data_IF_510907451366
#
_entry.id   IF_510907451366
#
_cell.length_a   1.000
_cell.length_b   1.000
_cell.length_c   1.000
_cell.angle_alpha   90.00
_cell.angle_beta   90.00
_cell.angle_gamma   90.00
#
_symmetry.space_group_name_H-M   'P 1'
#
loop_
_entity.id
_entity.type
_entity.pdbx_description
1 polymer ?
#
# COMPACT_ATOMS: atom_id res chain seq x y z
N UNK A 1 40.67 5.10 -29.64
CA UNK A 1 40.44 3.59 -29.13
C UNK A 1 39.80 4.54 -27.60
N UNK A 2 38.59 4.33 -27.37
CA UNK A 2 38.29 5.05 -25.94
C UNK A 2 36.87 4.36 -25.78
N UNK A 3 36.16 4.03 -26.50
CA UNK A 3 34.87 3.54 -26.96
C UNK A 3 34.53 2.51 -25.61
N UNK A 4 35.19 1.44 -25.42
CA UNK A 4 34.77 0.05 -25.03
C UNK A 4 34.87 0.27 -23.37
N UNK A 5 35.13 1.27 -22.83
CA UNK A 5 35.51 1.48 -21.06
C UNK A 5 34.38 1.68 -20.70
N UNK A 6 34.14 2.74 -20.83
CA UNK A 6 32.08 3.38 -20.51
C UNK A 6 31.13 2.49 -20.72
N UNK A 7 31.24 2.09 -21.97
CA UNK A 7 29.92 0.60 -21.99
C UNK A 7 29.97 -0.34 -21.17
N UNK A 8 31.23 -1.00 -20.90
CA UNK A 8 31.59 -2.03 -19.52
C UNK A 8 31.30 -1.21 -18.25
N UNK A 9 31.34 0.30 -18.41
CA UNK A 9 30.89 0.57 -16.79
C UNK A 9 29.60 0.34 -16.80
N UNK A 10 29.20 1.27 -17.64
CA UNK A 10 27.35 1.17 -17.85
C UNK A 10 26.98 0.12 -17.54
N UNK A 11 27.06 -1.21 -18.15
CA UNK A 11 26.86 -2.47 -18.19
C UNK A 11 26.60 -2.93 -16.40
N UNK A 12 27.79 -2.58 -16.04
CA UNK A 12 28.48 -3.21 -14.65
C UNK A 12 27.28 -2.18 -13.94
N UNK A 13 27.24 -1.01 -13.69
CA UNK A 13 26.21 -0.31 -12.97
C UNK A 13 24.59 -0.22 -13.22
N UNK A 14 24.42 -0.87 -14.47
CA UNK A 14 23.00 -1.58 -14.86
C UNK A 14 22.79 -2.71 -13.49
N UNK A 15 23.93 -3.58 -14.27
CA UNK A 15 23.92 -4.48 -13.15
C UNK A 15 22.97 -4.78 -11.39
N UNK A 16 24.57 -3.51 -10.93
CA UNK A 16 24.32 -3.16 -9.91
C UNK A 16 23.18 -2.79 -9.56
N UNK A 17 22.22 -1.96 -10.45
CA UNK A 17 21.22 -1.54 -10.14
C UNK A 17 20.39 -2.25 -10.01
N UNK A 18 19.88 -3.19 -11.04
CA UNK A 18 19.35 -4.49 -11.28
C UNK A 18 19.55 -5.67 -9.55
N UNK A 19 19.99 -6.05 -9.70
CA UNK A 19 21.09 -6.66 -8.59
C UNK A 19 20.03 -5.95 -6.60
N UNK A 20 20.10 -4.83 -7.04
CA UNK A 20 19.50 -3.63 -5.57
C UNK A 20 18.35 -3.72 -5.23
N UNK A 21 17.84 -3.64 -6.95
CA UNK A 21 16.02 -3.17 -7.17
C UNK A 21 15.44 -4.82 -6.93
N UNK A 22 16.19 -6.22 -6.89
CA UNK A 22 15.71 -7.36 -6.88
C UNK A 22 15.69 -7.84 -5.30
N UNK A 23 16.65 -7.34 -4.64
CA UNK A 23 17.44 -7.81 -3.18
C UNK A 23 15.79 -6.82 -2.50
N UNK A 24 15.50 -5.29 -2.84
CA UNK A 24 14.73 -4.44 -2.14
C UNK A 24 13.38 -5.37 -2.58
N UNK A 25 12.74 -5.88 -3.98
CA UNK A 25 12.02 -6.37 -3.97
C UNK A 25 11.41 -7.37 -3.30
N UNK A 26 12.47 -8.74 -2.75
CA UNK A 26 12.23 -9.25 -1.80
C UNK A 26 12.00 -9.28 -0.57
N UNK A 27 12.66 -8.05 -0.45
CA UNK A 27 12.57 -7.21 1.02
C UNK A 27 10.87 -6.52 1.52
N UNK A 28 10.72 -6.20 0.51
CA UNK A 28 9.00 -5.28 0.20
C UNK A 28 8.33 -6.68 0.19
N UNK A 29 8.36 -7.73 -0.37
CA UNK A 29 7.86 -9.26 -0.29
C UNK A 29 7.34 -9.74 1.12
N UNK A 30 8.94 -9.75 1.53
CA UNK A 30 8.73 -10.50 3.23
C UNK A 30 8.01 -9.67 4.14
N UNK A 31 8.32 -8.14 3.88
CA UNK A 31 7.36 -7.59 4.64
C UNK A 31 5.61 -7.30 4.55
N UNK A 32 5.61 -7.47 3.40
CA UNK A 32 4.27 -7.72 3.11
C UNK A 32 3.12 -9.24 3.86
N UNK A 33 4.12 -10.05 3.88
CA UNK A 33 4.03 -11.33 4.93
C UNK A 33 3.65 -11.31 6.03
N UNK A 34 3.80 -10.18 6.71
CA UNK A 34 4.17 -9.42 8.04
C UNK A 34 2.64 -9.23 8.36
N UNK A 35 1.88 -8.45 7.02
CA UNK A 35 0.80 -7.37 7.28
C UNK A 35 -0.87 -8.23 7.19
N UNK A 36 -1.43 -8.07 8.21
CA UNK A 36 -2.42 -9.07 8.82
C UNK A 36 -3.89 -9.38 7.57
N UNK A 37 -3.70 -10.94 7.07
CA UNK A 37 -4.72 -10.70 5.71
C UNK A 37 -5.59 -10.04 5.53
N UNK A 38 -6.49 -9.15 6.65
CA UNK A 38 -7.43 -8.48 6.45
C UNK A 38 -7.21 -6.94 5.90
N UNK A 39 -6.02 -6.33 5.95
CA UNK A 39 -5.09 -5.31 5.86
C UNK A 39 -4.70 -5.41 4.46
N UNK A 40 -3.93 -6.41 4.02
CA UNK A 40 -3.89 -6.66 3.20
C UNK A 40 -5.06 -6.62 1.89
N UNK A 41 -6.33 -7.66 1.91
CA UNK A 41 -7.39 -7.06 1.41
C UNK A 41 -7.54 -6.30 1.26
N UNK A 42 -7.92 -4.97 2.06
CA UNK A 42 -7.89 -3.67 2.00
C UNK A 42 -7.08 -3.51 1.35
N UNK A 43 -5.70 -3.14 0.88
CA UNK A 43 -4.90 -2.80 0.41
C UNK A 43 -5.10 -3.43 -1.59
N UNK A 44 -5.44 -4.43 -1.58
CA UNK A 44 -5.43 -5.07 -2.90
C UNK A 44 -7.03 -4.36 -3.29
N UNK A 45 -7.78 -3.73 -2.43
CA UNK A 45 -8.84 -3.38 -3.39
C UNK A 45 -9.55 -1.49 -3.01
N UNK A 46 -8.12 -1.00 -2.51
CA UNK A 46 -7.96 0.10 -3.00
C UNK A 46 -7.05 0.79 -3.80
N UNK A 47 -7.76 1.77 -4.66
CA UNK A 47 -6.74 2.18 -5.26
C UNK A 47 -5.79 3.69 -4.65
N UNK A 48 -4.79 3.99 -4.94
CA UNK A 48 -3.82 4.73 -4.23
C UNK A 48 -4.65 6.46 -4.14
N UNK A 49 -4.69 7.58 -3.45
CA UNK A 49 -5.04 8.69 -3.67
C UNK A 49 -6.46 8.93 -3.73
N UNK A 50 -6.95 7.70 -4.12
CA UNK A 50 -8.65 8.00 -4.32
C UNK A 50 -9.25 7.95 -2.94
N UNK A 51 -10.07 9.04 -3.04
CA UNK A 51 -10.78 8.26 -1.45
C UNK A 51 -12.39 7.85 -2.01
N UNK A 52 -12.13 6.79 -0.81
CA UNK A 52 -13.91 6.02 -0.56
C UNK A 52 -14.25 6.29 0.66
N UNK A 53 -15.67 5.75 0.38
CA UNK A 53 -16.32 5.68 1.54
C UNK A 53 -16.46 4.55 2.50
N UNK A 54 -16.87 4.50 3.95
CA UNK A 54 -17.21 3.31 4.40
C UNK A 54 -18.25 2.23 3.54
N UNK A 55 -18.94 2.23 2.97
CA UNK A 55 -19.68 1.90 2.28
C UNK A 55 -19.25 1.56 0.90
N UNK A 56 -18.79 2.05 0.04
CA UNK A 56 -17.60 1.81 -1.39
C UNK A 56 -17.04 0.40 -0.42
N UNK A 57 -15.99 0.65 0.30
CA UNK A 57 -15.26 -0.08 0.86
C UNK A 57 -15.86 -1.76 1.58
N UNK A 58 -17.00 -1.74 2.15
CA UNK A 58 -17.93 -2.64 2.83
C UNK A 58 -18.13 -3.12 1.29
N UNK A 59 -18.56 -2.60 0.33
CA UNK A 59 -19.23 -3.35 -1.07
C UNK A 59 -17.89 -4.32 -1.58
N UNK A 60 -16.83 -3.41 -1.37
CA UNK A 60 -15.61 -3.71 -2.77
C UNK A 60 -15.17 -5.47 -1.84
N UNK A 61 -15.07 -4.91 -0.65
CA UNK A 61 -14.89 -6.33 0.36
C UNK A 61 -15.91 -7.66 0.52
N UNK A 62 -17.23 -7.15 0.08
CA UNK A 62 -18.36 -7.97 0.52
C UNK A 62 -18.42 -8.23 2.22
N UNK A 63 -17.98 -6.88 2.67
CA UNK A 63 -18.66 -6.94 3.83
C UNK A 63 -19.98 -6.76 4.15
N UNK A 64 -20.67 -7.41 5.68
CA UNK A 64 -21.65 -7.19 6.27
C UNK A 64 -22.16 -5.55 6.99
N UNK A 65 -20.33 -5.73 7.75
CA UNK A 65 -20.70 -5.20 9.06
C UNK A 65 -19.42 -3.88 8.75
N UNK A 66 -20.20 -3.03 9.13
CA UNK A 66 -19.35 -1.81 9.58
C UNK A 66 -18.15 -1.75 10.98
N UNK A 67 -18.65 -2.60 11.42
CA UNK A 67 -17.57 -2.72 12.90
C UNK A 67 -16.85 -3.56 12.45
N UNK A 68 -17.04 -4.51 11.69
CA UNK A 68 -16.02 -5.48 11.22
C UNK A 68 -15.00 -4.59 10.13
N UNK A 69 -15.09 -3.94 9.29
CA UNK A 69 -14.98 -2.84 8.45
C UNK A 69 -13.66 -2.17 9.22
N UNK A 70 -14.49 -1.40 10.35
CA UNK A 70 -13.84 -0.31 11.18
C UNK A 70 -12.27 -1.33 11.89
N UNK A 71 -13.00 -2.43 12.87
CA UNK A 71 -11.90 -2.91 13.80
C UNK A 71 -10.77 -3.95 13.23
N UNK A 72 -11.08 -4.85 11.82
CA UNK A 72 -10.63 -5.69 11.49
C UNK A 72 -10.02 -4.92 9.67
N UNK A 73 -10.10 -3.79 9.02
CA UNK A 73 -9.47 -2.85 7.93
C UNK A 73 -8.86 -2.02 8.43
N UNK A 74 -9.95 -1.00 8.26
CA UNK A 74 -9.49 0.10 8.89
C UNK A 74 -8.35 0.74 10.00
N UNK A 75 -8.94 0.37 10.87
CA UNK A 75 -7.87 0.59 12.01
C UNK A 75 -7.05 0.02 12.40
N UNK A 76 -6.42 -1.31 11.84
CA UNK A 76 -4.91 -1.80 11.71
C UNK A 76 -4.35 -1.13 10.68
N UNK A 77 -5.35 -0.69 9.56
CA UNK A 77 -4.17 -0.19 8.28
C UNK A 77 -3.92 1.69 8.54
N UNK A 78 -4.78 1.80 9.38
CA UNK A 78 -4.33 3.37 10.17
C UNK A 78 -3.12 3.51 10.86
N UNK A 79 -3.11 2.50 11.81
CA UNK A 79 -1.90 2.22 12.71
C UNK A 79 -0.65 2.04 11.96
N UNK A 80 -0.53 1.36 11.14
CA UNK A 80 0.34 0.95 9.96
C UNK A 80 0.59 2.25 9.24
N UNK A 81 0.08 3.54 9.22
CA UNK A 81 0.03 4.59 8.40
C UNK A 81 -0.46 4.12 6.72
N UNK A 82 -0.66 3.27 6.44
CA UNK A 82 -1.30 2.70 5.10
C UNK A 82 -2.51 3.31 4.79
N UNK A 83 -3.37 3.92 5.65
CA UNK A 83 -4.40 4.40 5.36
C UNK A 83 -4.49 5.69 6.00
N UNK A 84 -5.29 6.79 5.87
CA UNK A 84 -5.41 8.04 6.02
C UNK A 84 -7.44 7.97 6.25
N UNK A 85 -7.43 9.29 7.10
CA UNK A 85 -9.07 9.93 7.31
C UNK A 85 -8.90 11.10 6.74
N UNK A 86 -10.04 11.56 5.67
CA UNK A 86 -9.66 12.85 5.03
C UNK A 86 -10.87 13.79 6.21
N UNK A 87 -11.42 13.44 7.28
CA UNK A 87 -11.81 14.32 8.36
C UNK A 87 -11.48 13.72 9.86
N UNK A 88 -9.95 13.85 10.10
CA UNK A 88 -9.38 13.33 11.00
C UNK A 88 -10.24 13.84 12.55
N UNK A 89 -10.32 15.01 12.73
CA UNK A 89 -11.03 15.63 13.55
C UNK A 89 -12.86 15.46 14.24
N UNK A 90 -13.10 14.25 12.84
CA UNK A 90 -14.74 14.38 13.06
C UNK A 90 -14.91 13.13 12.32
N UNK A 91 -14.26 11.93 13.55
CA UNK A 91 -13.96 10.03 12.50
C UNK A 91 -15.41 9.81 12.14
N UNK A 92 -16.42 10.30 12.93
CA UNK A 92 -18.00 10.11 12.50
C UNK A 92 -18.80 10.71 11.63
N UNK A 93 -18.29 11.76 11.20
CA UNK A 93 -18.73 12.50 10.10
C UNK A 93 -19.14 11.72 9.10
N UNK A 94 -20.61 11.96 8.55
CA UNK A 94 -20.96 11.25 7.36
C UNK A 94 -20.29 11.36 6.27
N UNK A 95 -19.42 12.85 6.13
CA UNK A 95 -18.51 12.94 4.94
C UNK A 95 -17.11 12.31 5.03
N UNK A 96 -16.89 11.11 5.95
CA UNK A 96 -15.94 10.64 6.05
C UNK A 96 -15.32 9.69 5.11
N UNK A 97 -14.31 9.63 4.39
CA UNK A 97 -13.92 9.61 3.62
C UNK A 97 -12.35 8.65 3.90
N UNK A 98 -11.75 7.71 3.28
CA UNK A 98 -10.51 6.94 3.49
C UNK A 98 -9.86 6.48 1.94
N UNK A 99 -8.57 7.30 2.17
CA UNK A 99 -7.23 7.35 1.05
C UNK A 99 -6.45 6.33 1.49
N UNK A 100 -6.15 5.83 0.46
CA UNK A 100 -4.55 4.65 0.32
C UNK A 100 -3.96 5.63 0.20
N UNK A 101 -2.35 5.72 1.02
CA UNK A 101 -0.96 6.19 0.51
C UNK A 101 0.17 5.68 0.00
#
# INVERSE_FOLDING_TARGET
HGEGRADTFIEFMLRMIDSVLDELAEQIARADDRLPLCVKKLMDRMEYDTPYTAAELMQRLELKSKNALRNNYLSPAMRLGLVIMTIPDKPNSRNQRYIKI
#
